data_IF_296115519347
#
_entry.id   IF_296115519347
#
_cell.length_a   1.000
_cell.length_b   1.000
_cell.length_c   1.000
_cell.angle_alpha   90.00
_cell.angle_beta   90.00
_cell.angle_gamma   90.00
#
_symmetry.space_group_name_H-M   'P 1'
#
loop_
_entity.id
_entity.type
_entity.pdbx_description
1 polymer ?
#
# COMPACT_ATOMS: atom_id res chain seq x y z
N UNK A 1 -12.47 -11.69 7.60
CA UNK A 1 -12.74 -12.98 6.78
C UNK A 1 -13.14 -13.20 5.27
N UNK A 2 -12.33 -13.83 4.69
CA UNK A 2 -12.68 -13.21 2.94
C UNK A 2 -13.57 -14.73 2.92
N UNK A 3 -14.51 -14.43 2.09
CA UNK A 3 -15.52 -15.34 1.40
C UNK A 3 -14.73 -16.59 0.81
N UNK A 4 -13.93 -16.16 0.24
CA UNK A 4 -13.24 -17.63 -0.65
C UNK A 4 -12.43 -18.73 -0.01
N UNK A 5 -11.99 -17.81 1.52
CA UNK A 5 -11.38 -18.80 2.53
C UNK A 5 -12.64 -19.51 3.41
N UNK A 6 -13.68 -19.21 3.49
CA UNK A 6 -14.63 -20.19 3.97
C UNK A 6 -15.14 -20.79 2.85
N UNK A 7 -15.63 -20.43 1.71
CA UNK A 7 -15.81 -22.02 1.05
C UNK A 7 -14.85 -22.78 1.09
N UNK A 8 -13.47 -22.68 0.81
CA UNK A 8 -12.68 -24.01 0.69
C UNK A 8 -12.29 -24.49 2.09
N UNK A 9 -12.64 -23.87 3.08
CA UNK A 9 -12.85 -24.03 4.58
C UNK A 9 -13.79 -25.10 4.52
N UNK A 10 -15.04 -24.86 4.00
CA UNK A 10 -16.18 -25.57 3.90
C UNK A 10 -16.41 -26.79 3.12
N UNK A 11 -15.89 -26.99 2.14
CA UNK A 11 -15.77 -27.86 0.93
C UNK A 11 -13.85 -28.83 1.54
N UNK A 12 -13.31 -28.54 2.35
CA UNK A 12 -12.43 -29.67 3.11
C UNK A 12 -12.77 -29.74 4.26
N UNK A 13 -13.68 -29.66 5.20
CA UNK A 13 -14.49 -30.34 6.17
C UNK A 13 -15.18 -31.58 5.71
N UNK A 14 -16.00 -31.29 4.14
CA UNK A 14 -17.01 -32.43 3.66
C UNK A 14 -15.79 -33.54 3.42
N UNK A 15 -14.94 -33.12 2.89
CA UNK A 15 -13.99 -34.29 2.32
C UNK A 15 -13.38 -35.17 3.82
N UNK A 16 -13.05 -34.58 4.28
CA UNK A 16 -12.72 -35.31 5.57
C UNK A 16 -13.77 -35.90 6.02
N UNK A 17 -15.36 -35.63 5.73
CA UNK A 17 -16.03 -36.94 6.35
C UNK A 17 -16.50 -37.80 5.58
N UNK A 18 -16.73 -37.47 4.21
CA UNK A 18 -15.94 -38.95 3.36
C UNK A 18 -15.26 -39.81 3.60
N UNK A 19 -13.84 -39.04 3.94
CA UNK A 19 -12.79 -40.22 4.18
C UNK A 19 -13.23 -41.29 5.56
N UNK A 20 -13.93 -40.54 6.67
CA UNK A 20 -14.30 -41.57 7.52
C UNK A 20 -15.28 -42.63 7.54
N UNK A 21 -16.13 -42.57 6.27
CA UNK A 21 -16.81 -43.55 6.48
C UNK A 21 -16.59 -44.53 5.16
N UNK A 22 -15.25 -44.25 4.91
CA UNK A 22 -15.02 -45.39 3.55
C UNK A 22 -13.43 -45.83 4.50
N UNK A 23 -13.32 -45.12 5.77
CA UNK A 23 -12.29 -46.35 6.14
C UNK A 23 -12.86 -47.35 6.81
N UNK A 24 -14.07 -47.48 7.14
CA UNK A 24 -14.78 -48.66 8.20
C UNK A 24 -14.68 -50.06 8.00
N UNK A 25 -14.28 -50.55 6.74
CA UNK A 25 -14.95 -51.98 6.19
C UNK A 25 -13.44 -52.63 5.66
N UNK A 26 -12.48 -52.76 6.24
CA UNK A 26 -11.38 -53.12 5.81
C UNK A 26 -10.98 -54.29 6.69
N UNK A 27 -11.93 -54.76 7.00
CA UNK A 27 -11.77 -56.42 7.74
C UNK A 27 -12.76 -57.40 6.70
N UNK A 28 -12.36 -58.39 6.73
CA UNK A 28 -12.99 -59.94 6.33
C UNK A 28 -13.04 -59.86 4.98
N UNK A 29 -11.89 -60.73 4.01
CA UNK A 29 -12.32 -60.77 2.71
C UNK A 29 -11.70 -62.22 2.33
N UNK A 30 -11.73 -63.49 3.03
CA UNK A 30 -11.04 -64.31 3.07
C UNK A 30 -12.30 -65.17 2.52
N UNK A 31 -13.40 -65.29 1.64
CA UNK A 31 -13.81 -66.05 0.88
C UNK A 31 -13.69 -66.05 -0.66
N UNK A 32 -12.89 -67.42 -0.66
CA UNK A 32 -13.17 -67.66 -2.45
C UNK A 32 -14.70 -68.37 -2.52
N UNK A 33 -15.51 -67.30 -3.73
CA UNK A 33 -16.83 -68.37 -3.74
C UNK A 33 -16.73 -69.70 -4.54
N UNK A 34 -17.16 -70.70 -3.86
CA UNK A 34 -17.67 -72.05 -4.07
C UNK A 34 -17.75 -72.04 -5.90
N UNK A 35 -17.08 -72.10 -6.69
CA UNK A 35 -18.21 -72.62 -8.28
C UNK A 35 -18.54 -74.27 -8.44
N UNK A 36 -19.77 -74.09 -7.98
CA UNK A 36 -20.36 -75.45 -8.50
C UNK A 36 -21.36 -76.08 -9.66
N UNK A 37 -21.18 -75.05 -10.62
CA UNK A 37 -21.96 -75.05 -11.79
C UNK A 37 -21.06 -75.41 -13.27
N UNK A 38 -19.88 -75.74 -13.63
CA UNK A 38 -19.08 -75.79 -14.42
C UNK A 38 -18.62 -77.54 -15.05
N UNK A 39 -19.24 -77.55 -16.02
CA UNK A 39 -18.47 -78.88 -16.30
C UNK A 39 -17.50 -79.22 -16.69
N UNK A 40 -16.51 -78.85 -16.65
CA UNK A 40 -15.34 -79.30 -16.83
C UNK A 40 -13.92 -78.51 -15.81
N UNK A 41 -13.42 -79.29 -15.18
CA UNK A 41 -12.09 -78.99 -13.87
C UNK A 41 -11.85 -77.66 -14.21
N UNK A 42 -11.11 -77.63 -15.91
CA UNK A 42 -10.21 -76.83 -16.50
C UNK A 42 -10.90 -75.42 -16.52
N UNK A 43 -12.40 -74.89 -16.86
CA UNK A 43 -12.75 -74.10 -16.77
C UNK A 43 -13.40 -73.51 -15.50
N UNK A 44 -13.02 -74.09 -14.21
CA UNK A 44 -13.05 -73.96 -12.79
C UNK A 44 -11.97 -73.16 -12.91
N UNK A 45 -11.00 -73.77 -13.32
CA UNK A 45 -9.67 -73.14 -12.82
C UNK A 45 -9.58 -71.83 -13.25
N UNK A 46 -9.96 -71.43 -14.71
CA UNK A 46 -9.57 -70.08 -15.82
C UNK A 46 -10.55 -69.54 -15.21
N UNK A 47 -12.26 -69.88 -14.50
CA UNK A 47 -13.14 -68.92 -13.87
C UNK A 47 -12.09 -68.15 -12.58
N UNK A 48 -12.06 -69.05 -11.91
CA UNK A 48 -11.06 -69.02 -10.32
C UNK A 48 -9.84 -67.88 -10.52
N UNK A 49 -9.37 -68.16 -11.99
CA UNK A 49 -8.20 -67.09 -12.37
C UNK A 49 -8.80 -65.84 -12.57
N UNK A 50 -9.38 -65.83 -13.42
CA UNK A 50 -10.42 -64.53 -13.98
C UNK A 50 -11.11 -63.83 -12.80
N UNK A 51 -11.39 -64.04 -11.96
CA UNK A 51 -11.73 -63.73 -10.70
C UNK A 51 -10.99 -63.18 -9.81
N UNK A 52 -9.90 -64.09 -9.31
CA UNK A 52 -8.76 -63.75 -8.65
C UNK A 52 -7.88 -62.40 -8.99
N UNK A 53 -7.93 -62.23 -10.79
CA UNK A 53 -7.15 -61.13 -11.12
C UNK A 53 -7.87 -60.19 -10.99
N UNK A 54 -9.39 -59.90 -11.02
CA UNK A 54 -9.89 -58.85 -10.91
C UNK A 54 -10.50 -58.22 -9.27
N UNK A 55 -10.00 -59.55 -8.14
CA UNK A 55 -10.02 -59.26 -7.08
C UNK A 55 -8.77 -58.43 -6.68
N UNK A 56 -7.70 -59.02 -7.39
CA UNK A 56 -6.22 -58.28 -7.02
C UNK A 56 -6.34 -56.94 -7.85
N UNK A 57 -7.04 -56.66 -9.06
CA UNK A 57 -6.99 -55.34 -9.48
C UNK A 57 -7.80 -54.23 -8.33
N UNK A 58 -8.98 -54.99 -8.19
CA UNK A 58 -9.78 -53.87 -6.77
C UNK A 58 -8.79 -53.93 -5.88
N UNK A 59 -8.37 -54.57 -5.05
CA UNK A 59 -7.26 -54.63 -3.67
C UNK A 59 -6.35 -53.41 -4.32
N UNK A 60 -5.57 -53.41 -5.44
CA UNK A 60 -4.28 -52.93 -6.12
C UNK A 60 -5.04 -51.20 -6.13
N UNK A 61 -6.51 -51.05 -6.22
CA UNK A 61 -7.28 -49.80 -6.90
C UNK A 61 -7.49 -49.06 -4.77
N UNK A 62 -7.43 -50.03 -4.43
CA UNK A 62 -8.00 -49.84 -3.06
C UNK A 62 -6.85 -49.02 -2.31
N UNK A 63 -5.91 -49.90 -2.43
CA UNK A 63 -4.68 -49.30 -2.07
C UNK A 63 -4.16 -48.24 -2.61
N UNK A 64 -4.28 -48.16 -4.01
CA UNK A 64 -3.36 -46.84 -4.31
C UNK A 64 -4.54 -45.85 -4.13
N UNK A 65 -5.80 -45.43 -3.87
CA UNK A 65 -7.04 -44.86 -3.38
C UNK A 65 -6.32 -44.00 -2.12
N UNK A 66 -6.30 -45.30 -1.33
CA UNK A 66 -5.69 -44.40 0.77
C UNK A 66 -4.72 -44.43 0.77
N UNK A 67 -3.36 -44.20 0.04
CA UNK A 67 -2.28 -43.84 -0.45
C UNK A 67 -2.37 -42.37 -0.80
N UNK A 68 -3.23 -41.89 -1.66
CA UNK A 68 -3.65 -40.93 -2.26
C UNK A 68 -4.08 -40.02 -1.46
N UNK A 69 -5.21 -40.06 -0.44
CA UNK A 69 -6.28 -39.86 0.50
C UNK A 69 -5.50 -39.37 1.66
N UNK A 70 -4.24 -40.40 1.87
CA UNK A 70 -3.12 -40.04 2.92
C UNK A 70 -2.33 -38.75 3.05
N UNK A 71 -2.04 -39.13 1.45
CA UNK A 71 -1.12 -37.68 0.84
C UNK A 71 -2.17 -36.29 0.67
N UNK A 72 -3.13 -36.64 -0.02
CA UNK A 72 -4.22 -35.42 0.37
C UNK A 72 -4.14 -34.63 1.63
N UNK A 73 -4.63 -35.11 2.28
CA UNK A 73 -4.59 -35.16 3.99
C UNK A 73 -3.71 -34.63 4.28
N UNK A 74 -2.12 -34.94 4.23
CA UNK A 74 -1.11 -34.13 4.72
C UNK A 74 -0.81 -33.23 4.24
N UNK A 75 -1.09 -32.84 2.73
CA UNK A 75 -1.09 -31.80 2.40
C UNK A 75 -1.99 -30.88 2.48
N UNK A 76 -3.47 -31.13 2.75
CA UNK A 76 -4.32 -30.08 3.12
C UNK A 76 -4.28 -29.85 4.83
N UNK A 77 -3.40 -30.13 5.35
CA UNK A 77 -2.75 -29.94 6.80
C UNK A 77 -1.76 -29.03 6.46
N UNK A 78 -0.99 -28.97 5.91
CA UNK A 78 0.12 -28.16 5.17
C UNK A 78 0.06 -26.89 4.85
N UNK A 79 -1.51 -26.76 3.78
CA UNK A 79 -2.00 -25.67 3.17
C UNK A 79 -2.78 -24.92 4.66
N UNK A 80 -3.40 -25.40 5.73
CA UNK A 80 -4.70 -25.08 6.40
C UNK A 80 -3.62 -24.38 7.43
N UNK A 81 -2.33 -24.85 7.85
CA UNK A 81 -1.45 -24.05 8.28
C UNK A 81 -0.68 -23.09 8.06
N UNK A 82 -0.43 -23.03 6.58
CA UNK A 82 0.23 -21.71 5.67
C UNK A 82 -0.68 -21.00 5.23
N UNK A 83 -2.22 -20.89 5.24
CA UNK A 83 -3.14 -20.06 5.13
C UNK A 83 -3.17 -19.33 6.56
N UNK A 84 -3.07 -19.81 7.65
CA UNK A 84 -2.80 -19.09 9.13
C UNK A 84 -1.56 -17.93 9.15
N UNK A 85 -0.76 -18.91 8.89
CA UNK A 85 0.39 -17.96 9.09
C UNK A 85 0.31 -16.41 7.73
N UNK A 86 -0.31 -17.10 6.67
CA UNK A 86 -0.76 -15.73 5.63
C UNK A 86 -1.58 -14.99 5.79
N UNK A 87 -2.69 -15.16 6.41
CA UNK A 87 -3.49 -14.21 7.51
C UNK A 87 -2.99 -13.57 8.16
N UNK A 88 -2.21 -13.93 9.09
CA UNK A 88 -1.64 -13.47 10.20
C UNK A 88 -0.63 -12.38 9.84
N UNK A 89 0.15 -12.74 8.60
CA UNK A 89 1.03 -11.74 8.16
C UNK A 89 0.51 -10.55 7.29
N UNK A 90 -0.81 -10.80 6.35
CA UNK A 90 -1.60 -9.98 6.26
C UNK A 90 -2.23 -8.75 7.15
N UNK A 91 -2.72 -9.02 8.03
CA UNK A 91 -3.21 -8.54 9.18
C UNK A 91 -1.69 -7.40 9.58
N UNK A 92 -0.58 -8.25 10.21
CA UNK A 92 0.72 -7.80 11.02
C UNK A 92 1.12 -6.95 9.75
N UNK A 93 1.13 -6.89 8.67
CA UNK A 93 1.46 -5.93 7.73
C UNK A 93 0.48 -4.55 7.82
N UNK A 94 -0.69 -4.70 7.36
CA UNK A 94 -1.92 -3.71 7.75
C UNK A 94 -1.53 -2.88 8.92
N UNK A 95 -1.44 -3.63 9.76
CA UNK A 95 -1.58 -2.86 11.47
C UNK A 95 0.19 -1.78 11.18
N UNK A 96 1.01 -2.27 11.10
CA UNK A 96 2.34 -1.88 10.44
C UNK A 96 2.47 -0.42 9.69
N UNK A 97 2.02 -0.60 8.92
CA UNK A 97 1.34 0.21 7.73
C UNK A 97 0.18 1.40 8.34
N UNK A 98 -0.73 1.18 8.70
CA UNK A 98 -1.44 1.94 9.73
C UNK A 98 -0.54 2.97 10.52
N UNK A 99 -0.10 2.59 11.60
CA UNK A 99 0.50 3.01 12.80
C UNK A 99 2.07 4.11 12.03
N UNK A 100 2.73 3.37 10.76
CA UNK A 100 4.15 4.29 10.50
C UNK A 100 2.61 5.69 9.26
N UNK A 101 1.99 5.24 8.85
CA UNK A 101 0.61 6.25 8.36
C UNK A 101 0.74 7.34 9.05
N UNK A 102 0.36 6.87 10.22
CA UNK A 102 -0.14 7.91 11.61
C UNK A 102 0.89 8.21 11.88
N UNK A 103 2.05 7.92 12.31
CA UNK A 103 3.34 8.52 12.61
C UNK A 103 3.69 9.97 11.41
N UNK A 104 3.65 8.97 10.32
CA UNK A 104 4.61 10.01 9.10
C UNK A 104 3.18 11.32 9.20
N UNK A 105 1.73 10.98 8.95
CA UNK A 105 1.15 12.06 9.38
C UNK A 105 1.03 13.24 10.57
N UNK A 106 1.40 12.73 11.61
CA UNK A 106 1.63 13.44 12.60
C UNK A 106 2.97 14.52 12.81
N UNK A 107 3.82 13.96 12.13
CA UNK A 107 5.50 14.64 11.74
C UNK A 107 5.29 15.38 10.63
N UNK A 108 4.50 15.00 10.17
CA UNK A 108 3.98 15.99 8.55
C UNK A 108 3.56 16.97 9.36
N UNK A 109 1.87 17.09 9.46
CA UNK A 109 2.13 18.25 10.83
C UNK A 109 2.77 19.23 11.27
N UNK A 110 3.48 18.46 12.17
CA UNK A 110 4.65 19.01 13.05
C UNK A 110 5.22 20.18 12.17
N UNK A 111 6.03 19.15 11.74
CA UNK A 111 6.74 20.15 10.18
C UNK A 111 6.02 21.43 9.40
N UNK A 112 4.57 20.92 9.12
CA UNK A 112 4.19 22.12 8.28
C UNK A 112 3.79 23.20 9.43
N UNK A 113 3.32 23.02 10.68
CA UNK A 113 3.26 24.10 11.60
C UNK A 113 4.70 24.84 11.81
N UNK A 114 6.39 24.02 11.80
CA UNK A 114 7.49 24.76 12.61
C UNK A 114 7.61 25.55 10.86
N UNK A 115 7.33 25.08 9.67
CA UNK A 115 7.23 26.08 8.61
C UNK A 115 6.96 27.25 8.92
N UNK A 116 5.96 27.15 8.95
CA UNK A 116 4.35 28.41 8.86
C UNK A 116 4.82 29.56 10.23
N UNK A 117 5.72 28.85 11.34
CA UNK A 117 5.72 29.46 12.26
C UNK A 117 7.72 30.22 12.00
N UNK A 118 8.25 29.23 11.14
CA UNK A 118 9.78 30.16 10.41
C UNK A 118 9.05 30.68 9.38
N UNK A 119 8.46 30.49 8.93
CA UNK A 119 8.27 31.76 7.67
C UNK A 119 7.32 33.01 8.29
N UNK A 120 6.71 32.82 9.19
CA UNK A 120 6.28 33.99 10.08
C UNK A 120 7.38 34.76 10.76
N UNK A 121 8.03 34.07 11.40
CA UNK A 121 9.40 34.67 11.73
C UNK A 121 10.23 35.54 10.88
N UNK A 122 10.46 35.18 9.70
CA UNK A 122 11.43 35.39 8.57
C UNK A 122 10.61 36.87 8.01
N UNK A 123 9.62 36.60 8.05
CA UNK A 123 8.46 38.10 7.56
C UNK A 123 8.84 39.19 8.55
N UNK A 124 8.95 38.95 10.01
CA UNK A 124 9.20 39.82 11.10
C UNK A 124 10.49 40.77 11.03
N UNK A 125 11.33 39.34 11.08
CA UNK A 125 12.71 39.61 10.60
C UNK A 125 12.82 40.94 9.19
N UNK A 126 11.75 40.72 8.25
CA UNK A 126 12.21 41.38 6.96
C UNK A 126 11.78 42.60 7.44
N UNK A 127 10.53 42.66 7.78
CA UNK A 127 10.32 43.99 8.39
C UNK A 127 11.05 44.42 9.80
N UNK A 128 11.32 44.44 9.82
CA UNK A 128 12.81 45.32 11.27
C UNK A 128 13.83 45.54 10.34
N UNK A 129 14.01 44.78 9.19
CA UNK A 129 15.32 45.00 8.28
C UNK A 129 14.34 46.57 7.44
N UNK A 130 13.59 46.08 6.91
CA UNK A 130 13.15 47.34 6.30
C UNK A 130 12.80 48.35 6.93
N UNK A 131 12.02 48.50 8.41
CA UNK A 131 11.94 49.89 9.53
C UNK A 131 13.17 50.24 9.43
N UNK A 132 14.37 49.49 9.82
CA UNK A 132 15.52 50.18 10.27
C UNK A 132 16.60 51.23 9.30
N UNK A 133 16.18 50.01 7.80
CA UNK A 133 16.63 50.15 6.94
C UNK A 133 15.98 51.98 6.60
N UNK A 134 14.56 52.21 6.55
CA UNK A 134 14.08 53.37 6.60
C UNK A 134 14.11 54.19 7.39
N UNK A 135 15.27 54.59 8.27
CA UNK A 135 15.33 55.14 9.64
C UNK A 135 17.39 55.78 8.99
N UNK A 136 17.95 54.79 8.05
CA UNK A 136 19.14 55.43 7.17
C UNK A 136 18.86 57.03 7.24
N UNK A 137 18.01 57.18 6.34
CA UNK A 137 18.01 58.15 5.78
C UNK A 137 17.81 59.44 6.63
N UNK A 138 17.04 59.32 7.47
CA UNK A 138 17.24 60.27 8.41
C UNK A 138 17.95 60.45 9.44
N UNK A 139 18.56 59.40 9.92
CA UNK A 139 20.28 59.04 10.32
C UNK A 139 21.32 59.81 9.88
N UNK A 140 21.14 59.93 8.75
CA UNK A 140 22.30 60.55 7.58
C UNK A 140 22.02 62.05 8.03
N UNK A 141 20.74 62.66 7.44
CA UNK A 141 20.40 63.82 7.49
C UNK A 141 20.80 64.24 8.69
N UNK A 142 20.48 63.58 9.73
CA UNK A 142 20.49 64.44 11.08
C UNK A 142 22.24 64.56 11.12
N UNK A 143 23.14 63.65 10.80
CA UNK A 143 24.29 63.67 10.95
C UNK A 143 25.15 64.59 9.88
N UNK A 144 24.66 65.30 8.87
CA UNK A 144 24.49 66.15 8.04
C UNK A 144 24.67 67.36 8.71
N UNK A 145 23.20 67.70 9.35
CA UNK A 145 22.82 69.04 9.71
C UNK A 145 23.41 69.08 11.03
N UNK A 146 24.26 68.45 12.02
CA UNK A 146 24.72 68.45 12.84
C UNK A 146 26.48 69.04 12.49
N UNK A 147 27.08 68.14 11.32
CA UNK A 147 28.44 68.65 10.84
C UNK A 147 28.22 70.14 10.32
N UNK A 148 26.91 70.78 9.97
CA UNK A 148 26.68 71.88 9.49
C UNK A 148 26.35 72.97 10.24
N UNK A 149 25.73 72.96 11.75
CA UNK A 149 26.01 73.71 12.61
C UNK A 149 27.37 73.55 13.35
N UNK A 150 27.79 72.58 13.73
CA UNK A 150 29.10 72.27 14.19
C UNK A 150 30.10 73.61 13.46
N UNK A 151 30.10 72.99 12.03
CA UNK A 151 30.77 73.94 10.69
C UNK A 151 30.41 75.75 11.64
N UNK A 152 29.46 76.20 11.63
CA UNK A 152 28.92 77.49 11.48
C UNK A 152 29.25 77.92 13.09
N UNK A 153 29.28 76.70 13.80
CA UNK A 153 29.18 77.05 15.44
C UNK A 153 31.05 77.80 15.52
N UNK A 154 31.85 76.86 14.59
CA UNK A 154 33.42 77.00 14.67
C UNK A 154 33.75 77.84 13.90
N UNK A 155 32.77 78.44 12.98
CA UNK A 155 33.28 79.48 12.28
C UNK A 155 32.82 80.83 13.11
N UNK A 156 31.89 80.84 13.84
CA UNK A 156 31.40 81.77 14.84
C UNK A 156 32.73 82.07 15.95
N UNK A 157 33.31 80.97 16.73
CA UNK A 157 33.86 81.21 17.33
C UNK A 157 35.58 81.61 16.68
N UNK A 158 35.86 81.45 15.74
CA UNK A 158 36.81 81.97 15.22
C UNK A 158 37.02 83.32 14.72
N UNK A 159 35.62 83.72 14.38
CA UNK A 159 35.38 85.38 13.73
C UNK A 159 35.11 85.90 15.35
N UNK A 160 34.67 85.55 16.23
CA UNK A 160 34.72 85.98 17.71
C UNK A 160 36.03 86.07 18.50
N UNK A 161 36.89 85.27 18.00
CA UNK A 161 38.23 85.71 18.41
C UNK A 161 39.28 86.81 17.79
N UNK A 162 38.90 86.65 16.49
CA UNK A 162 39.71 87.82 15.50
C UNK A 162 38.64 88.99 15.72
N UNK A 163 37.60 89.43 16.71
CA UNK A 163 37.02 90.79 16.66
C UNK A 163 37.89 91.53 18.36
N UNK A 164 38.83 91.16 18.22
CA UNK A 164 39.56 91.75 19.87
C UNK A 164 39.37 91.81 20.95
N UNK A 165 39.80 91.86 22.19
CA UNK A 165 39.74 91.18 23.55
C UNK A 165 38.77 91.55 24.52
N UNK A 166 37.65 92.03 23.95
CA UNK A 166 36.59 92.51 24.33
C UNK A 166 35.20 91.63 24.23
N UNK A 167 35.71 90.58 23.58
CA UNK A 167 34.23 89.73 23.49
C UNK A 167 34.54 88.59 24.38
N UNK A 168 33.56 88.24 25.33
CA UNK A 168 33.80 87.06 26.56
C UNK A 168 33.43 85.19 25.13
N UNK A 169 34.25 85.53 25.06
CA UNK A 169 34.35 83.66 24.02
C UNK A 169 33.93 82.24 24.59
N UNK A 170 33.71 82.71 26.08
CA UNK A 170 33.52 81.31 26.64
C UNK A 170 31.99 80.91 25.92
N UNK A 171 30.93 81.37 25.97
CA UNK A 171 29.74 80.84 25.63
C UNK A 171 29.78 80.31 24.07
N UNK A 172 30.46 80.79 23.08
CA UNK A 172 30.97 80.25 21.74
C UNK A 172 31.69 78.61 21.91
N UNK A 173 32.48 79.03 22.53
CA UNK A 173 33.56 77.32 23.39
C UNK A 173 32.56 76.73 24.00
N UNK A 174 32.03 76.48 24.45
CA UNK A 174 30.48 75.97 25.06
C UNK A 174 29.14 75.08 23.88
N UNK A 175 29.47 76.37 22.85
CA UNK A 175 28.11 75.90 21.75
C UNK A 175 28.98 75.06 20.77
N UNK A 176 30.77 75.18 20.51
CA UNK A 176 30.70 74.30 19.53
C UNK A 176 31.19 72.93 20.48
N UNK A 177 31.42 73.32 22.13
CA UNK A 177 31.70 71.51 22.47
C UNK A 177 30.32 70.81 22.65
N UNK A 178 28.88 71.04 22.80
CA UNK A 178 27.86 70.90 22.37
C UNK A 178 27.26 70.38 21.05
N UNK A 179 27.99 71.05 20.05
CA UNK A 179 27.26 71.04 18.92
C UNK A 179 28.40 69.51 18.32
N UNK A 180 29.68 69.51 19.19
CA UNK A 180 30.59 68.40 18.69
C UNK A 180 30.21 67.08 19.31
N UNK A 181 29.32 66.72 20.99
CA UNK A 181 28.61 65.91 21.61
C UNK A 181 26.88 65.18 20.77
N UNK A 182 26.58 66.01 20.26
CA UNK A 182 25.45 66.42 19.26
C UNK A 182 25.91 65.20 18.13
N UNK A 183 27.00 65.75 17.02
CA UNK A 183 27.19 64.85 16.25
C UNK A 183 28.01 63.81 16.65
N UNK A 184 28.61 63.66 17.83
CA UNK A 184 29.04 61.80 18.25
C UNK A 184 27.87 61.54 18.49
N UNK A 185 26.65 61.92 19.06
CA UNK A 185 25.59 61.22 19.52
C UNK A 185 25.14 60.52 18.32
N UNK A 186 24.71 61.59 17.14
CA UNK A 186 24.18 61.12 15.87
C UNK A 186 25.10 60.04 15.37
N UNK A 187 26.03 59.80 14.98
CA UNK A 187 27.33 58.86 14.51
C UNK A 187 27.30 57.54 14.95
N UNK A 188 27.15 57.79 16.69
CA UNK A 188 26.95 56.77 17.24
C UNK A 188 25.34 56.19 17.08
N UNK A 189 24.74 56.92 17.10
CA UNK A 189 23.23 56.13 16.85
C UNK A 189 23.19 55.82 15.40
N UNK A 190 23.65 56.10 14.30
CA UNK A 190 23.51 55.44 13.18
C UNK A 190 24.81 54.15 12.80
N UNK A 191 25.83 54.34 13.98
CA UNK A 191 26.23 53.26 14.01
C UNK A 191 25.67 51.80 14.45
N UNK A 192 25.06 52.00 15.68
CA UNK A 192 23.99 51.17 15.99
C UNK A 192 22.93 50.89 15.30
N UNK A 193 22.52 51.79 14.59
CA UNK A 193 21.25 51.04 13.37
C UNK A 193 22.11 50.07 12.10
N UNK A 194 23.53 50.29 11.70
CA UNK A 194 23.72 49.72 10.95
C UNK A 194 24.20 48.13 12.10
N UNK A 195 24.27 48.07 13.39
CA UNK A 195 24.73 47.14 13.95
C UNK A 195 23.20 46.44 13.81
N UNK A 196 22.11 46.72 13.98
CA UNK A 196 21.06 46.10 13.93
C UNK A 196 20.79 45.42 12.90
N UNK A 197 20.92 46.21 11.88
CA UNK A 197 20.50 45.96 10.43
C UNK A 197 21.50 45.02 10.24
N UNK A 198 22.93 44.07 10.46
CA UNK A 198 23.92 43.48 10.09
C UNK A 198 23.06 41.96 11.38
N UNK A 199 22.72 42.78 12.76
CA UNK A 199 22.02 41.38 13.59
C UNK A 199 21.11 40.78 12.72
N UNK A 200 19.86 41.37 12.27
CA UNK A 200 19.01 40.54 12.02
C UNK A 200 19.17 40.29 10.60
N UNK A 201 19.98 40.53 9.75
CA UNK A 201 20.39 40.36 8.52
C UNK A 201 20.65 38.80 8.78
N UNK A 202 21.46 38.34 9.59
CA UNK A 202 22.19 37.15 10.22
C UNK A 202 21.05 36.15 10.85
N UNK A 203 20.02 36.83 11.36
CA UNK A 203 19.26 36.15 11.77
C UNK A 203 17.78 35.90 10.87
N UNK A 204 17.94 36.83 9.82
CA UNK A 204 17.02 35.97 8.27
C UNK A 204 17.73 34.91 7.88
N UNK A 205 19.15 34.97 7.40
CA UNK A 205 20.11 33.88 6.87
C UNK A 205 19.50 32.50 7.95
N UNK A 206 19.82 32.50 9.10
CA UNK A 206 19.51 31.25 9.98
C UNK A 206 17.77 31.05 10.21
N UNK A 207 16.64 31.75 9.82
CA UNK A 207 15.47 31.25 9.86
C UNK A 207 15.20 30.60 8.88
N UNK A 208 15.35 31.47 7.28
CA UNK A 208 15.33 30.49 6.45
C UNK A 208 16.28 29.04 6.25
N UNK A 209 17.44 29.18 6.79
CA UNK A 209 17.92 27.60 6.73
C UNK A 209 17.23 26.79 7.80
N UNK A 210 16.97 26.64 8.38
CA UNK A 210 16.47 26.52 9.85
C UNK A 210 14.17 25.97 8.78
N UNK A 211 13.72 27.22 8.16
CA UNK A 211 12.93 26.24 7.30
C UNK A 211 13.31 25.70 6.51
N UNK A 212 14.15 25.40 5.30
CA UNK A 212 14.44 25.09 4.84
C UNK A 212 14.74 23.23 4.95
N UNK A 213 15.28 23.10 6.06
CA UNK A 213 15.95 21.81 6.81
C UNK A 213 14.50 21.22 7.44
N UNK A 214 13.26 22.00 7.59
CA UNK A 214 12.07 21.67 8.34
C UNK A 214 11.61 21.10 6.62
N UNK A 215 11.25 21.75 6.01
CA UNK A 215 11.14 21.37 4.24
C UNK A 215 11.67 20.48 3.81
N UNK A 216 12.88 19.76 3.72
CA UNK A 216 13.75 18.86 3.29
C UNK A 216 13.53 17.62 4.14
N UNK A 217 13.32 18.09 5.50
CA UNK A 217 12.96 16.87 6.53
C UNK A 217 11.39 16.61 5.90
N UNK A 218 10.61 17.07 5.68
CA UNK A 218 8.70 17.08 5.64
C UNK A 218 9.13 15.92 4.26
N UNK A 219 9.95 16.35 3.09
CA UNK A 219 9.80 15.47 1.70
C UNK A 219 10.58 14.66 1.83
N UNK A 220 11.41 14.62 3.02
CA UNK A 220 12.25 12.72 2.89
C UNK A 220 11.25 11.89 3.48
N UNK A 221 9.93 12.12 4.39
CA UNK A 221 8.96 11.59 4.82
C UNK A 221 8.40 10.58 3.70
N UNK A 222 8.66 9.14 4.00
CA UNK A 222 8.24 8.05 3.27
C UNK A 222 8.07 6.76 3.87
N UNK A 223 6.73 6.28 3.11
CA UNK A 223 6.23 4.81 4.44
C UNK A 223 7.09 4.07 3.88
N UNK A 224 7.33 3.64 3.14
CA UNK A 224 7.97 2.68 2.38
C UNK A 224 9.51 2.37 2.66
N UNK A 225 9.61 3.59 3.24
CA UNK A 225 11.78 3.60 4.24
C UNK A 225 11.40 3.58 5.17
N UNK A 226 10.37 2.94 6.40
CA UNK A 226 10.04 2.65 7.55
C UNK A 226 10.65 1.41 7.94
N UNK A 227 11.01 1.24 8.58
CA UNK A 227 12.47 -0.56 8.92
C UNK A 227 11.06 -1.38 9.29
N UNK A 228 9.68 -1.17 9.85
CA UNK A 228 9.04 -1.73 10.50
C UNK A 228 8.13 -2.15 9.23
N UNK A 229 7.89 -1.30 8.45
CA UNK A 229 7.19 -1.38 7.45
C UNK A 229 7.92 -2.70 6.36
N UNK A 230 9.22 -1.96 5.94
CA UNK A 230 9.76 -2.82 5.13
C UNK A 230 9.96 -4.42 5.90
N UNK A 231 9.71 -5.01 6.82
CA UNK A 231 10.49 -5.92 7.71
C UNK A 231 9.14 -6.74 7.58
N UNK A 232 8.25 -6.48 7.66
CA UNK A 232 6.46 -6.69 7.56
C UNK A 232 5.79 -6.97 6.40
N UNK A 233 6.53 -6.47 5.20
CA UNK A 233 6.29 -6.71 4.15
C UNK A 233 6.75 -7.88 3.65
N UNK A 234 8.20 -7.77 4.06
CA UNK A 234 8.63 -9.31 3.45
C UNK A 234 8.40 -10.44 4.09
N UNK A 235 8.11 -10.53 5.46
CA UNK A 235 7.05 -11.21 5.94
C UNK A 235 5.91 -12.00 5.75
N UNK A 236 5.10 -10.77 4.98
CA UNK A 236 3.90 -10.81 4.58
C UNK A 236 4.32 -11.46 2.87
N UNK A 237 5.06 -11.01 2.02
CA UNK A 237 5.71 -11.54 0.62
C UNK A 237 5.76 -13.06 1.01
N UNK A 238 6.59 -13.52 2.17
CA UNK A 238 7.28 -14.61 2.16
C UNK A 238 5.82 -15.56 2.70
N UNK A 239 4.97 -15.43 3.44
CA UNK A 239 3.68 -16.03 3.61
C UNK A 239 2.74 -16.49 2.47
N UNK A 240 2.63 -15.40 1.94
CA UNK A 240 2.13 -14.85 0.75
C UNK A 240 2.81 -16.42 -0.80
N UNK A 241 3.95 -16.11 -0.93
CA UNK A 241 4.67 -17.33 -1.96
C UNK A 241 4.61 -18.64 -1.10
N UNK A 242 4.57 -19.11 -0.24
CA UNK A 242 4.22 -19.91 0.83
C UNK A 242 2.84 -20.80 0.85
N UNK A 243 2.31 -19.89 0.58
CA UNK A 243 0.63 -19.92 0.83
C UNK A 243 0.33 -20.56 -1.07
N UNK A 244 0.64 -19.62 -1.99
CA UNK A 244 0.63 -19.72 -3.13
C UNK A 244 1.07 -21.49 -3.67
N UNK A 245 2.50 -21.66 -3.14
CA UNK A 245 2.99 -23.42 -3.37
C UNK A 245 2.02 -24.44 -2.75
N UNK A 246 1.58 -24.06 -1.20
CA UNK A 246 0.65 -24.91 -0.60
C UNK A 246 -0.78 -25.35 -1.81
N UNK A 247 -1.47 -24.01 -1.84
CA UNK A 247 -2.60 -23.63 -2.77
C UNK A 247 -2.50 -24.68 -4.19
N UNK A 248 -1.53 -24.62 -4.57
CA UNK A 248 -0.92 -25.15 -6.13
C UNK A 248 -0.80 -26.63 -5.49
N UNK A 249 -0.04 -27.23 -4.55
CA UNK A 249 -0.16 -28.86 -4.51
C UNK A 249 -1.19 -28.96 -3.51
N UNK A 250 -1.88 -28.51 -3.16
CA UNK A 250 -3.71 -28.89 -2.86
C UNK A 250 -4.25 -29.33 -3.99
N UNK A 251 -4.06 -28.37 -4.96
CA UNK A 251 -5.02 -28.77 -6.31
C UNK A 251 -4.09 -29.62 -7.08
N UNK A 252 -2.65 -30.16 -7.01
CA UNK A 252 -2.63 -31.36 -7.88
C UNK A 252 -3.01 -32.53 -6.93
N UNK A 253 -3.05 -32.83 -5.68
CA UNK A 253 -3.21 -33.92 -4.51
C UNK A 253 -4.82 -34.16 -4.98
N UNK A 254 -5.59 -33.05 -4.96
CA UNK A 254 -6.94 -33.20 -4.98
C UNK A 254 -7.27 -34.28 -6.36
N UNK A 255 -6.84 -33.81 -7.44
CA UNK A 255 -6.85 -33.91 -9.16
C UNK A 255 -6.27 -35.60 -8.97
N UNK A 256 -5.05 -35.96 -7.68
CA UNK A 256 -4.46 -37.31 -8.01
C UNK A 256 -5.95 -37.91 -7.31
N UNK A 257 -6.53 -37.92 -6.52
CA UNK A 257 -7.20 -38.43 -5.53
C UNK A 257 -8.93 -38.49 -6.54
N UNK A 258 -9.02 -37.34 -7.03
CA UNK A 258 -10.42 -37.53 -7.84
C UNK A 258 -10.05 -38.87 -9.04
N UNK A 259 -8.55 -38.60 -9.49
CA UNK A 259 -8.72 -40.08 -10.80
C UNK A 259 -8.08 -41.65 -9.66
N UNK A 260 -7.99 -41.59 -8.51
CA UNK A 260 -7.79 -42.68 -7.82
C UNK A 260 -9.22 -43.10 -7.83
N UNK A 261 -10.59 -42.14 -7.27
CA UNK A 261 -12.03 -42.65 -6.86
C UNK A 261 -12.35 -42.86 -8.13
N UNK A 262 -12.12 -42.68 -9.63
CA UNK A 262 -12.50 -43.49 -11.24
C UNK A 262 -12.16 -44.62 -11.08
N UNK A 263 -10.81 -45.27 -11.21
CA UNK A 263 -10.29 -45.84 -11.28
C UNK A 263 -10.86 -47.08 -10.13
N UNK A 264 -11.02 -46.64 -8.79
CA UNK A 264 -11.70 -47.78 -7.76
C UNK A 264 -13.04 -48.22 -8.26
N UNK A 265 -13.78 -47.21 -8.60
CA UNK A 265 -15.23 -47.32 -8.92
C UNK A 265 -15.03 -48.09 -10.38
N UNK A 266 -14.29 -47.74 -11.32
CA UNK A 266 -14.15 -48.77 -12.60
C UNK A 266 -13.52 -50.00 -11.76
N UNK A 267 -12.58 -50.50 -11.24
CA UNK A 267 -12.61 -51.77 -10.89
C UNK A 267 -13.54 -52.26 -9.73
N UNK A 268 -14.22 -51.80 -9.57
CA UNK A 268 -15.66 -52.35 -8.71
C UNK A 268 -16.27 -52.87 -9.47
N UNK A 269 -16.45 -51.71 -10.75
CA UNK A 269 -18.13 -52.53 -11.53
C UNK A 269 -17.39 -53.24 -12.49
N UNK A 270 -15.98 -53.12 -12.80
CA UNK A 270 -15.72 -54.22 -14.21
C UNK A 270 -15.39 -55.82 -12.59
N UNK A 271 -14.98 -55.97 -11.62
CA UNK A 271 -15.69 -57.13 -10.83
C UNK A 271 -16.54 -57.48 -10.67
N UNK A 272 -18.12 -56.29 -10.27
CA UNK A 272 -19.19 -56.91 -10.80
C UNK A 272 -19.33 -57.56 -11.71
N UNK A 273 -19.41 -56.88 -12.64
CA UNK A 273 -19.46 -57.51 -14.36
C UNK A 273 -18.93 -58.96 -14.47
N UNK A 274 -17.84 -59.28 -13.91
CA UNK A 274 -17.16 -60.50 -13.91
C UNK A 274 -18.40 -61.59 -13.24
N UNK A 275 -18.21 -61.25 -12.33
CA UNK A 275 -19.12 -62.25 -11.16
C UNK A 275 -20.46 -62.62 -11.90
N UNK A 276 -20.78 -61.31 -12.24
CA UNK A 276 -22.44 -61.73 -13.00
C UNK A 276 -22.64 -62.17 -14.31
N UNK A 277 -21.25 -61.84 -15.20
CA UNK A 277 -21.05 -62.78 -16.52
C UNK A 277 -21.12 -64.26 -16.08
N UNK A 278 -20.45 -64.71 -14.93
CA UNK A 278 -20.07 -65.83 -14.69
C UNK A 278 -20.96 -66.62 -13.54
N UNK A 279 -22.18 -66.16 -13.52
CA UNK A 279 -22.99 -66.70 -12.71
C UNK A 279 -22.68 -67.01 -11.33
N UNK A 280 -21.52 -65.83 -10.51
CA UNK A 280 -21.32 -66.25 -9.51
C UNK A 280 -21.72 -65.46 -8.77
N UNK A 281 -22.34 -65.38 -7.08
CA UNK A 281 -22.84 -64.31 -6.50
C UNK A 281 -21.70 -63.32 -6.24
N UNK A 282 -21.53 -61.93 -6.15
CA UNK A 282 -20.82 -60.91 -6.03
C UNK A 282 -21.09 -60.71 -4.41
N UNK A 283 -19.85 -60.97 -3.77
CA UNK A 283 -20.38 -60.72 -2.06
C UNK A 283 -19.80 -59.16 -1.72
N UNK A 284 -19.02 -58.29 -2.75
CA UNK A 284 -18.62 -57.11 -2.26
C UNK A 284 -20.24 -56.56 -2.06
N UNK A 285 -19.64 -55.92 -0.63
CA UNK A 285 -21.33 -54.62 -0.23
C UNK A 285 -20.98 -53.98 -1.12
N UNK A 286 -22.60 -53.59 -1.99
CA UNK A 286 -22.98 -52.57 -2.52
C UNK A 286 -22.60 -51.36 -2.08
N UNK A 287 -21.29 -50.85 -2.69
CA UNK A 287 -21.06 -49.33 -2.63
C UNK A 287 -22.14 -48.52 -3.34
N UNK A 288 -23.41 -47.93 -2.51
CA UNK A 288 -24.21 -47.50 -3.05
C UNK A 288 -23.50 -46.41 -3.93
N UNK A 289 -24.12 -45.79 -4.95
CA UNK A 289 -23.45 -44.49 -5.76
C UNK A 289 -23.35 -43.20 -4.99
N UNK A 290 -21.90 -43.01 -4.51
CA UNK A 290 -22.16 -41.80 -3.45
C UNK A 290 -23.31 -40.79 -4.07
N UNK A 291 -24.61 -41.03 -4.07
CA UNK A 291 -25.42 -40.01 -3.49
C UNK A 291 -24.92 -38.77 -3.39
N UNK A 292 -25.22 -37.50 -4.19
CA UNK A 292 -24.71 -35.71 -3.73
C UNK A 292 -25.40 -36.10 -2.56
N UNK A 293 -24.75 -35.63 -1.80
CA UNK A 293 -25.50 -34.99 0.18
C UNK A 293 -25.86 -33.95 -0.64
N UNK A 294 -26.90 -33.53 0.42
CA UNK A 294 -27.66 -32.19 -0.03
C UNK A 294 -26.58 -31.56 0.32
N UNK A 295 -25.49 -31.62 0.98
CA UNK A 295 -23.88 -30.45 1.25
C UNK A 295 -23.41 -30.59 -0.09
N UNK A 296 -23.31 -31.23 -0.75
CA UNK A 296 -22.52 -31.70 -2.01
C UNK A 296 -23.33 -30.36 -3.12
N UNK A 297 -24.63 -31.30 -3.22
CA UNK A 297 -25.34 -29.94 -4.28
C UNK A 297 -25.93 -28.59 -3.51
N UNK A 298 -25.73 -28.09 -2.37
CA UNK A 298 -25.27 -26.68 -1.92
C UNK A 298 -24.09 -26.29 -2.14
N UNK A 299 -22.59 -26.81 -2.02
CA UNK A 299 -21.69 -26.54 -2.47
C UNK A 299 -21.55 -26.69 -4.10
N UNK A 300 -22.23 -26.97 -4.74
CA UNK A 300 -22.21 -27.30 -6.24
C UNK A 300 -23.18 -26.19 -6.43
N UNK A 301 -24.23 -25.60 -5.97
CA UNK A 301 -24.74 -24.14 -6.11
C UNK A 301 -24.30 -23.01 -5.42
N UNK A 302 -23.40 -23.45 -4.90
CA UNK A 302 -22.54 -22.48 -4.06
C UNK A 302 -20.83 -21.83 -4.94
N UNK A 303 -20.93 -22.81 -5.66
CA UNK A 303 -19.90 -23.16 -6.94
C UNK A 303 -20.44 -22.05 -7.85
N UNK A 304 -21.71 -22.89 -8.53
CA UNK A 304 -21.91 -22.43 -9.47
C UNK A 304 -22.18 -20.89 -9.47
N UNK A 305 -23.23 -20.04 -7.98
CA UNK A 305 -22.85 -18.90 -7.66
C UNK A 305 -21.92 -18.25 -7.68
N UNK A 306 -20.91 -19.01 -7.36
CA UNK A 306 -19.26 -17.98 -7.14
C UNK A 306 -19.18 -17.69 -8.84
N UNK A 307 -19.08 -18.72 -9.70
CA UNK A 307 -18.75 -18.84 -10.79
C UNK A 307 -19.53 -17.79 -12.09
N UNK A 308 -20.81 -17.65 -11.51
CA UNK A 308 -21.87 -16.41 -12.06
C UNK A 308 -21.73 -14.94 -11.86
N UNK A 309 -21.41 -14.95 -10.53
CA UNK A 309 -20.74 -13.97 -9.87
C UNK A 309 -19.71 -13.24 -10.28
N UNK A 310 -18.33 -14.19 -10.67
CA UNK A 310 -17.49 -14.00 -11.17
C UNK A 310 -17.38 -13.68 -12.82
N UNK A 311 -18.21 -14.09 -13.63
CA UNK A 311 -18.72 -13.47 -14.48
C UNK A 311 -19.19 -12.09 -14.65
N UNK A 312 -19.94 -12.15 -13.61
CA UNK A 312 -21.12 -11.24 -13.57
C UNK A 312 -19.99 -9.49 -12.95
N UNK A 313 -19.15 -9.80 -12.34
CA UNK A 313 -17.86 -9.01 -11.98
C UNK A 313 -16.73 -8.70 -12.85
N UNK A 314 -16.80 -9.60 -14.41
CA UNK A 314 -15.38 -9.66 -15.37
C UNK A 314 -16.67 -8.82 -16.28
N UNK A 315 -18.03 -9.11 -16.65
CA UNK A 315 -18.50 -7.69 -17.44
C UNK A 315 -18.85 -6.63 -16.83
N UNK A 316 -18.76 -6.52 -15.81
CA UNK A 316 -18.78 -5.18 -14.84
C UNK A 316 -17.82 -4.34 -15.44
N UNK A 317 -16.27 -5.71 -15.31
CA UNK A 317 -15.44 -4.69 -15.15
C UNK A 317 -14.63 -4.36 -17.00
N UNK A 318 -15.60 -4.85 -17.72
CA UNK A 318 -15.26 -4.91 -19.36
C UNK A 318 -16.27 -3.79 -19.73
N UNK A 319 -17.33 -3.77 -19.05
CA UNK A 319 -17.90 -2.68 -19.18
C UNK A 319 -17.71 -1.20 -18.79
N UNK A 320 -16.62 -1.52 -17.45
CA UNK A 320 -16.33 0.25 -16.95
C UNK A 320 -15.27 0.02 -17.78
N UNK A 321 -14.46 -0.33 -18.56
CA UNK A 321 -13.35 -0.16 -19.62
C UNK A 321 -13.49 0.26 -20.64
N UNK A 322 -14.84 0.00 -21.36
CA UNK A 322 -15.62 0.46 -22.58
C UNK A 322 -15.85 1.57 -22.45
N UNK A 323 -16.58 2.03 -21.29
CA UNK A 323 -17.35 3.27 -20.59
C UNK A 323 -15.95 4.31 -20.28
N UNK A 324 -14.89 3.96 -20.36
CA UNK A 324 -13.54 4.80 -20.01
C UNK A 324 -13.08 4.82 -21.14
N UNK A 325 -13.24 4.17 -22.25
CA UNK A 325 -12.48 4.71 -23.82
C UNK A 325 -13.56 5.27 -24.58
N UNK A 326 -14.80 5.27 -24.81
CA UNK A 326 -16.02 6.16 -25.07
C UNK A 326 -16.13 7.45 -24.42
N UNK A 327 -15.14 7.80 -23.73
CA UNK A 327 -15.11 9.15 -23.31
C UNK A 327 -14.05 10.29 -23.49
N UNK A 328 -12.96 9.48 -24.80
CA UNK A 328 -11.79 9.62 -25.15
C UNK A 328 -11.91 10.54 -26.49
N UNK A 329 -12.79 10.35 -26.87
CA UNK A 329 -13.06 10.97 -28.45
C UNK A 329 -14.44 10.87 -28.54
N UNK A 330 -14.42 13.02 -28.69
CA UNK A 330 -14.83 13.77 -29.35
C UNK A 330 -14.20 15.24 -29.07
N UNK A 331 -13.88 16.28 -29.75
CA UNK A 331 -13.45 17.53 -29.76
C UNK A 331 -15.36 18.54 -29.67
N UNK A 332 -14.83 19.05 -28.35
CA UNK A 332 -15.61 20.72 -28.66
C UNK A 332 -15.47 21.23 -30.03
N UNK A 333 -16.74 21.19 -30.70
CA UNK A 333 -16.83 22.69 -31.41
C UNK A 333 -17.86 23.51 -31.05
N UNK A 334 -17.53 24.35 -30.36
CA UNK A 334 -18.61 25.56 -30.40
C UNK A 334 -18.93 26.54 -31.44
N UNK A 335 -20.33 26.19 -32.16
CA UNK A 335 -20.21 27.05 -33.03
C UNK A 335 -20.90 28.58 -32.58
N UNK A 336 -20.86 29.33 -33.54
CA UNK A 336 -21.48 30.56 -33.41
C UNK A 336 -22.90 30.93 -33.23
N UNK A 337 -23.21 32.19 -32.62
CA UNK A 337 -24.64 32.52 -33.49
C UNK A 337 -24.18 34.00 -34.67
N UNK A 338 -24.73 33.69 -35.42
CA UNK A 338 -24.95 34.70 -36.56
C UNK A 338 -25.85 35.97 -36.38
N UNK A 339 -25.25 37.65 -36.78
CA UNK A 339 -26.35 38.44 -36.18
C UNK A 339 -25.37 39.65 -36.60
N UNK A 340 -25.20 40.03 -38.20
CA UNK A 340 -25.28 40.96 -38.52
C UNK A 340 -25.01 42.15 -38.24
N UNK A 341 -23.80 43.19 -38.70
CA UNK A 341 -24.05 44.13 -39.49
C UNK A 341 -22.95 45.03 -39.95
N UNK A 342 -22.41 45.70 -40.83
CA UNK A 342 -21.74 47.23 -40.96
C UNK A 342 -20.01 47.09 -40.98
N UNK A 343 -19.25 47.09 -42.38
CA UNK A 343 -18.41 47.64 -42.51
C UNK A 343 -18.30 49.33 -42.44
N UNK A 344 -16.94 49.95 -42.13
CA UNK A 344 -15.50 49.96 -43.25
C UNK A 344 -14.24 50.21 -42.35
N UNK A 345 -13.38 49.67 -43.23
CA UNK A 345 -12.03 50.46 -43.53
C UNK A 345 -11.52 51.45 -42.80
N UNK A 346 -10.25 51.55 -42.29
CA UNK A 346 -9.42 52.38 -42.20
C UNK A 346 -8.07 51.29 -42.27
N UNK A 347 -7.40 51.88 -43.35
CA UNK A 347 -5.93 51.47 -43.55
C UNK A 347 -4.72 52.63 -42.27
N UNK A 348 -3.76 51.35 -41.99
CA UNK A 348 -2.90 52.67 -41.89
C UNK A 348 -1.33 51.15 -42.28
N UNK A 349 -0.54 51.48 -43.27
CA UNK A 349 0.62 51.13 -43.64
C UNK A 349 1.61 52.67 -43.26
N UNK A 350 2.27 52.21 -42.07
CA UNK A 350 3.64 52.95 -42.26
C UNK A 350 4.19 52.61 -40.86
#
# INVERSE_FOLDING_TARGET
MNKKVRVLLASVALLSTVATTLSVSAQDNDSIPTLQNLKNKEDEKRLAAALQTTIDAENNARDVFNARLAEHQQVLNVYNTTAKEFEFAEVEYKKVRIEASQDIAKETAHLNELIAVGNNEIARIEDAIAVNQGKLPEANAAINTAKQELSSAEQALEDGKNQSPQVNIRPLEAEVQAKKGALEAAEKALSDLHNFIDNDTKLLGKAKVDVKNAENKRDALNIDDNAAVRRAKQAYEKALEAYRKAADKLSVTRANLDRAVEALNEAIKQNRINHLKNGVEYQGQDVAPVEKTDAEKEAEEVARTAEQEDKENKENKENKEEASQSNQAKPSVASTPTGEKVLPKTSAVK
#
